data_IF_376240056292
#
_entry.id   IF_376240056292
#
_cell.length_a   1.000
_cell.length_b   1.000
_cell.length_c   1.000
_cell.angle_alpha   90.00
_cell.angle_beta   90.00
_cell.angle_gamma   90.00
#
_symmetry.space_group_name_H-M   'P 1'
#
loop_
_entity.id
_entity.type
_entity.pdbx_description
1 polymer ?
#
# COMPACT_ATOMS: atom_id res chain seq x y z
N UNK A 1 -49.11 -41.07 -4.33
CA UNK A 1 -50.02 -41.29 -5.38
C UNK A 1 -49.73 -40.66 -6.85
N UNK A 2 -49.02 -41.26 -7.58
CA UNK A 2 -48.78 -40.46 -9.65
C UNK A 2 -47.97 -39.33 -9.63
N UNK A 3 -46.87 -38.82 -10.39
CA UNK A 3 -46.37 -38.98 -11.07
C UNK A 3 -46.48 -38.35 -12.39
N UNK A 4 -45.24 -37.97 -13.34
CA UNK A 4 -45.69 -37.90 -14.67
C UNK A 4 -45.90 -35.94 -14.79
N UNK A 5 -44.21 -35.80 -15.28
CA UNK A 5 -43.35 -36.24 -16.87
C UNK A 5 -42.82 -35.28 -16.94
N UNK A 6 -41.14 -35.80 -17.58
CA UNK A 6 -39.81 -35.12 -17.97
C UNK A 6 -40.15 -34.27 -19.14
N UNK A 7 -38.99 -33.22 -19.15
CA UNK A 7 -38.89 -32.89 -20.34
C UNK A 7 -37.22 -32.93 -20.17
N UNK A 8 -35.59 -33.10 -20.98
CA UNK A 8 -34.64 -33.21 -21.21
C UNK A 8 -34.58 -32.56 -22.92
N UNK A 9 -33.61 -31.30 -22.58
CA UNK A 9 -32.72 -30.65 -23.88
C UNK A 9 -31.89 -30.59 -23.30
N UNK A 10 -31.07 -30.89 -24.38
CA UNK A 10 -29.59 -30.36 -24.40
C UNK A 10 -29.41 -29.65 -25.62
N UNK A 11 -28.54 -28.80 -25.85
CA UNK A 11 -27.27 -28.65 -26.18
C UNK A 11 -26.71 -26.78 -26.09
N UNK A 12 -25.71 -26.90 -25.90
CA UNK A 12 -24.93 -25.71 -26.48
C UNK A 12 -25.22 -24.21 -26.47
N UNK A 13 -24.56 -23.83 -24.83
CA UNK A 13 -23.90 -22.52 -25.45
C UNK A 13 -22.48 -22.23 -24.53
N UNK A 14 -21.46 -21.76 -25.45
CA UNK A 14 -20.35 -21.31 -24.85
C UNK A 14 -20.23 -20.17 -25.04
N UNK A 15 -20.67 -19.82 -23.31
CA UNK A 15 -20.76 -18.05 -22.67
C UNK A 15 -19.31 -17.78 -21.83
N UNK A 16 -18.54 -17.06 -22.44
CA UNK A 16 -17.26 -16.52 -21.47
C UNK A 16 -17.32 -16.06 -20.02
N UNK A 17 -16.23 -16.66 -19.53
CA UNK A 17 -15.78 -16.12 -18.35
C UNK A 17 -15.22 -14.76 -18.26
N UNK A 18 -16.23 -13.82 -17.21
CA UNK A 18 -15.44 -12.72 -17.36
C UNK A 18 -14.72 -13.30 -16.18
N UNK A 19 -13.42 -12.33 -16.66
CA UNK A 19 -12.30 -11.76 -16.08
C UNK A 19 -12.42 -11.65 -14.90
N UNK A 20 -11.51 -12.61 -13.57
CA UNK A 20 -11.92 -12.04 -12.62
C UNK A 20 -10.76 -10.44 -12.20
N UNK A 21 -11.46 -9.19 -12.20
CA UNK A 21 -11.12 -8.29 -12.08
C UNK A 21 -10.47 -8.78 -10.22
N UNK A 22 -9.12 -8.34 -10.06
CA UNK A 22 -8.40 -8.61 -8.36
C UNK A 22 -8.75 -7.15 -7.75
N UNK A 23 -9.58 -6.90 -7.35
CA UNK A 23 -10.21 -5.69 -6.21
C UNK A 23 -8.96 -5.73 -5.74
N UNK A 24 -8.15 -4.18 -5.15
CA UNK A 24 -7.50 -3.69 -4.06
C UNK A 24 -7.82 -3.99 -2.65
N UNK A 25 -7.36 -4.07 -1.83
CA UNK A 25 -8.10 -4.64 -0.80
C UNK A 25 -7.93 -3.40 0.04
N UNK A 26 -9.50 -3.06 1.10
CA UNK A 26 -9.52 -1.64 1.26
C UNK A 26 -8.80 -1.43 3.06
N UNK A 27 -8.35 -0.25 2.84
CA UNK A 27 -8.07 0.13 4.59
C UNK A 27 -9.15 0.20 5.60
N UNK A 28 -8.19 -0.74 6.58
CA UNK A 28 -8.71 -0.59 7.60
C UNK A 28 -8.32 -1.35 8.70
N UNK A 29 -7.00 -1.19 9.63
CA UNK A 29 -6.07 -2.35 10.56
C UNK A 29 -4.91 -1.38 9.92
N UNK A 30 -3.66 -1.77 11.11
CA UNK A 30 -2.52 -1.43 11.57
C UNK A 30 -1.57 -1.91 10.39
N UNK A 31 -1.94 -2.34 9.27
CA UNK A 31 -1.22 -2.88 8.09
C UNK A 31 -0.62 -1.42 7.42
N UNK A 32 -0.19 -0.17 7.33
CA UNK A 32 -0.10 0.84 7.28
C UNK A 32 1.26 0.68 6.21
N UNK A 33 2.26 -0.16 6.79
CA UNK A 33 3.36 -0.33 5.50
C UNK A 33 3.14 -1.18 4.61
N UNK A 34 2.36 -1.84 4.96
CA UNK A 34 1.46 -2.91 4.14
C UNK A 34 0.75 -2.22 3.27
N UNK A 35 0.41 -1.64 3.51
CA UNK A 35 -0.98 -0.26 3.14
C UNK A 35 -0.06 0.48 1.99
N UNK A 36 0.60 1.43 2.66
CA UNK A 36 1.79 2.20 1.96
C UNK A 36 2.60 1.28 0.69
N UNK A 37 3.03 0.57 1.28
CA UNK A 37 3.75 -0.14 0.04
C UNK A 37 2.37 -1.42 -0.60
N UNK A 38 1.29 -1.85 -0.36
CA UNK A 38 0.73 -2.46 -1.29
C UNK A 38 -0.66 -1.64 -1.96
N UNK A 39 -0.84 -0.19 -1.62
CA UNK A 39 -1.46 0.84 -2.54
C UNK A 39 -0.75 1.10 -3.80
N UNK A 40 0.34 1.33 -4.07
CA UNK A 40 1.20 1.41 -5.49
C UNK A 40 1.56 -0.16 -5.96
N UNK A 41 1.06 -1.05 -5.15
CA UNK A 41 1.60 -2.54 -6.33
C UNK A 41 0.45 -2.90 -6.73
N UNK A 42 -0.56 -2.59 -5.68
CA UNK A 42 -2.07 -3.64 -5.86
C UNK A 42 -2.46 -2.26 -7.34
N UNK A 43 -2.34 -1.05 -7.19
CA UNK A 43 -2.56 0.11 -8.33
C UNK A 43 -1.83 -0.37 -9.45
N UNK A 44 -0.55 -0.70 -9.34
CA UNK A 44 0.12 -0.71 -10.48
C UNK A 44 -0.36 -2.45 -11.04
N UNK A 45 -0.67 -3.06 -10.00
CA UNK A 45 -1.40 -4.75 -10.59
C UNK A 45 -2.50 -5.09 -11.41
N UNK A 46 -3.60 -3.46 -11.12
CA UNK A 46 -4.41 -3.59 -11.85
C UNK A 46 -3.82 -2.95 -13.26
N UNK A 47 -2.86 -1.65 -13.37
CA UNK A 47 -2.39 -1.18 -14.62
C UNK A 47 -2.31 -2.24 -15.39
N UNK A 48 -0.87 -3.34 -15.58
CA UNK A 48 -0.36 -4.29 -15.95
C UNK A 48 -1.63 -4.95 -16.46
N UNK A 49 -2.05 -5.49 -15.71
CA UNK A 49 -3.36 -6.49 -16.64
C UNK A 49 -4.06 -6.04 -17.84
N UNK A 50 -4.25 -4.38 -17.34
CA UNK A 50 -4.81 -4.06 -18.30
C UNK A 50 -3.80 -3.69 -19.82
N UNK A 51 -2.40 -3.32 -19.52
CA UNK A 51 -1.56 -2.56 -20.78
C UNK A 51 -1.27 -4.31 -21.08
N UNK A 52 -1.67 -5.26 -21.18
CA UNK A 52 -1.47 -7.05 -21.74
C UNK A 52 -2.04 -7.47 -22.74
N UNK A 53 -3.17 -6.77 -22.98
CA UNK A 53 -3.47 -6.24 -24.33
C UNK A 53 -2.63 -6.43 -25.37
N UNK A 54 -2.21 -6.93 -25.78
CA UNK A 54 -0.96 -7.07 -27.16
C UNK A 54 -1.70 -6.46 -28.61
N UNK A 55 -1.70 -5.87 -29.19
CA UNK A 55 -2.53 -6.01 -30.68
C UNK A 55 -1.44 -7.22 -31.52
N UNK A 56 -2.47 -8.05 -32.01
CA UNK A 56 -2.11 -9.16 -32.92
C UNK A 56 -1.31 -8.66 -34.11
N UNK A 57 0.38 -8.93 -33.95
CA UNK A 57 1.26 -8.20 -34.99
C UNK A 57 0.78 -9.32 -36.02
N UNK A 58 0.34 -9.61 -37.41
CA UNK A 58 0.19 -10.34 -38.78
C UNK A 58 1.78 -10.81 -38.43
N UNK A 59 1.59 -12.08 -38.52
CA UNK A 59 3.27 -12.71 -38.74
C UNK A 59 3.35 -12.97 -40.12
N UNK A 60 4.40 -12.12 -40.99
CA UNK A 60 5.19 -12.34 -42.13
C UNK A 60 6.19 -13.14 -42.13
N UNK A 61 6.50 -14.61 -42.62
CA UNK A 61 7.81 -15.30 -42.83
C UNK A 61 8.37 -14.17 -44.18
N UNK A 62 9.56 -14.24 -43.99
CA UNK A 62 10.54 -14.31 -44.84
C UNK A 62 11.41 -15.61 -45.05
N UNK A 63 11.57 -15.25 -46.22
CA UNK A 63 11.77 -16.74 -46.65
C UNK A 63 13.56 -16.93 -46.91
N UNK A 64 13.93 -18.09 -47.03
CA UNK A 64 15.60 -18.35 -46.76
C UNK A 64 16.63 -17.58 -47.50
N UNK A 65 17.66 -16.92 -46.82
CA UNK A 65 19.21 -16.22 -46.98
C UNK A 65 20.19 -17.50 -45.97
N UNK A 66 21.11 -17.86 -46.12
CA UNK A 66 22.08 -18.67 -45.87
C UNK A 66 22.69 -17.04 -44.54
N UNK A 67 22.60 -17.07 -43.54
CA UNK A 67 23.71 -16.20 -43.02
C UNK A 67 24.92 -16.60 -42.16
N UNK A 68 25.98 -16.14 -42.75
CA UNK A 68 27.56 -16.61 -42.32
C UNK A 68 27.25 -16.21 -40.92
N UNK A 69 28.38 -16.92 -39.98
CA UNK A 69 28.55 -16.64 -38.42
C UNK A 69 28.89 -15.58 -37.65
N UNK A 70 27.75 -14.68 -37.73
CA UNK A 70 27.21 -13.73 -36.52
C UNK A 70 27.65 -14.11 -35.34
N UNK A 71 29.31 -14.63 -34.83
CA UNK A 71 29.26 -15.94 -33.76
C UNK A 71 29.73 -14.81 -32.57
N UNK A 72 30.29 -13.41 -32.56
CA UNK A 72 30.58 -12.84 -31.26
C UNK A 72 30.11 -11.52 -31.44
N UNK A 73 29.53 -10.68 -32.25
CA UNK A 73 28.83 -8.91 -31.95
C UNK A 73 27.47 -9.46 -31.44
N UNK A 74 26.82 -10.61 -32.20
CA UNK A 74 25.45 -11.53 -31.49
C UNK A 74 25.49 -11.73 -30.18
N UNK A 75 26.47 -12.38 -29.56
CA UNK A 75 26.72 -13.22 -28.53
C UNK A 75 26.98 -11.75 -27.45
N UNK A 76 27.71 -10.70 -27.83
CA UNK A 76 27.95 -9.63 -26.87
C UNK A 76 26.63 -8.81 -26.59
N UNK A 77 25.72 -8.49 -28.11
CA UNK A 77 25.21 -7.55 -27.76
C UNK A 77 23.54 -8.07 -27.00
N UNK A 78 24.14 -9.84 -27.32
CA UNK A 78 22.76 -10.81 -26.17
C UNK A 78 23.44 -10.39 -24.85
N UNK A 79 24.59 -10.61 -24.29
CA UNK A 79 25.14 -10.40 -23.56
C UNK A 79 24.65 -8.80 -22.54
N UNK A 80 24.75 -7.77 -23.18
CA UNK A 80 24.67 -6.34 -23.13
C UNK A 80 23.14 -6.07 -23.00
N UNK A 81 22.26 -6.69 -23.36
CA UNK A 81 20.70 -6.73 -23.51
C UNK A 81 20.51 -7.78 -22.45
N UNK A 82 20.73 -8.72 -22.29
CA UNK A 82 20.61 -9.19 -20.72
C UNK A 82 21.16 -9.03 -19.24
N UNK A 83 22.30 -8.06 -19.64
CA UNK A 83 23.19 -6.60 -18.59
C UNK A 83 22.23 -5.83 -18.66
N UNK A 84 22.15 -5.22 -19.30
CA UNK A 84 20.72 -4.22 -19.29
C UNK A 84 19.25 -4.98 -18.89
N UNK A 85 18.87 -5.82 -19.10
CA UNK A 85 17.57 -6.65 -18.94
C UNK A 85 17.70 -6.75 -17.14
N UNK A 86 19.03 -7.50 -16.98
CA UNK A 86 19.45 -7.60 -15.45
C UNK A 86 19.88 -6.36 -14.33
N UNK A 87 19.74 -5.22 -14.96
CA UNK A 87 20.17 -3.68 -14.44
C UNK A 87 18.06 -3.30 -14.37
N UNK A 88 17.58 -3.72 -15.23
CA UNK A 88 16.02 -3.44 -15.15
C UNK A 88 15.90 -4.33 -14.10
N UNK A 89 15.98 -5.73 -13.95
CA UNK A 89 15.59 -6.50 -13.11
C UNK A 89 15.74 -5.88 -11.31
N UNK A 90 17.07 -4.80 -11.76
CA UNK A 90 17.26 -4.30 -10.04
C UNK A 90 16.45 -3.00 -9.69
N UNK A 91 15.30 -2.66 -10.43
CA UNK A 91 14.09 -1.85 -10.23
C UNK A 91 13.38 -2.89 -9.40
N UNK A 92 13.28 -2.69 -8.23
CA UNK A 92 11.96 -3.11 -7.38
C UNK A 92 10.81 -2.83 -7.78
N UNK A 93 10.04 -3.60 -7.57
CA UNK A 93 8.50 -3.05 -7.81
C UNK A 93 8.15 -1.81 -6.89
N UNK A 94 8.62 -2.08 -5.90
CA UNK A 94 8.40 -0.96 -4.74
C UNK A 94 8.48 0.48 -4.96
N UNK A 95 9.69 0.28 -5.81
CA UNK A 95 10.97 1.89 -6.14
C UNK A 95 10.08 2.36 -6.86
N UNK A 96 9.32 1.81 -7.96
CA UNK A 96 8.91 1.94 -9.32
C UNK A 96 7.73 2.69 -8.71
N UNK A 97 6.57 1.34 -7.78
CA UNK A 97 5.68 1.80 -7.28
C UNK A 97 5.40 3.29 -6.78
N UNK A 98 6.32 3.58 -5.92
CA UNK A 98 6.80 4.66 -5.22
C UNK A 98 6.99 6.11 -5.82
N UNK A 99 7.91 6.23 -6.74
CA UNK A 99 8.21 7.07 -7.68
C UNK A 99 6.87 7.58 -8.63
N UNK A 100 5.89 6.96 -8.74
CA UNK A 100 4.33 7.35 -8.90
C UNK A 100 3.41 7.87 -7.85
N UNK A 101 3.75 7.53 -6.24
CA UNK A 101 2.92 7.56 -5.60
C UNK A 101 2.18 8.80 -5.36
N UNK A 102 2.56 9.89 -5.57
CA UNK A 102 1.77 10.99 -5.66
C UNK A 102 0.67 10.50 -6.80
N UNK A 103 1.15 10.53 -7.83
CA UNK A 103 -0.21 9.84 -8.55
C UNK A 103 -0.93 9.07 -8.16
N UNK A 104 -0.57 8.14 -7.58
CA UNK A 104 -1.20 6.93 -6.86
C UNK A 104 -2.48 7.10 -6.10
N UNK A 105 -1.51 8.16 -4.64
CA UNK A 105 -2.50 8.58 -3.81
C UNK A 105 -3.73 9.88 -4.05
N UNK A 106 -2.81 10.40 -4.87
CA UNK A 106 -4.18 11.46 -5.41
C UNK A 106 -5.51 10.80 -5.99
N UNK A 107 -4.98 9.82 -7.10
CA UNK A 107 -6.14 8.83 -7.75
C UNK A 107 -6.81 8.07 -6.54
N UNK A 108 -6.26 7.62 -5.29
CA UNK A 108 -7.14 7.09 -4.66
C UNK A 108 -7.42 7.86 -3.33
N UNK A 109 -7.25 9.29 -3.50
CA UNK A 109 -8.02 10.20 -2.10
C UNK A 109 -9.31 10.57 -3.57
N UNK A 110 -8.71 10.87 -4.97
CA UNK A 110 -10.29 11.08 -5.91
C UNK A 110 -11.30 9.89 -6.09
N UNK A 111 -10.82 8.80 -5.91
CA UNK A 111 -11.89 7.97 -5.55
C UNK A 111 -12.63 7.96 -4.54
N UNK A 112 -12.48 8.38 -3.12
CA UNK A 112 -12.74 8.13 -2.04
C UNK A 112 -13.71 10.19 -1.76
N UNK A 113 -12.76 10.93 -2.31
CA UNK A 113 -13.56 12.02 -2.14
C UNK A 113 -14.23 12.54 -3.48
N UNK A 114 -14.24 11.77 -4.42
CA UNK A 114 -14.51 13.05 -5.55
C UNK A 114 -13.73 14.24 -5.53
N UNK A 115 -12.65 14.39 -5.85
CA UNK A 115 -12.05 15.27 -6.28
C UNK A 115 -12.47 16.71 -7.12
N UNK A 116 -13.14 17.68 -6.65
CA UNK A 116 -13.77 18.35 -7.92
C UNK A 116 -12.23 18.98 -8.38
N UNK A 117 -12.75 20.17 -9.70
CA UNK A 117 -11.37 21.00 -10.12
C UNK A 117 -11.37 21.94 -9.12
N UNK A 118 -11.86 22.60 -8.68
CA UNK A 118 -11.62 23.74 -7.74
C UNK A 118 -10.49 23.26 -6.42
N UNK A 119 -10.28 21.86 -6.15
CA UNK A 119 -9.34 21.16 -4.78
C UNK A 119 -8.22 20.32 -5.87
N UNK A 120 -7.97 20.21 -6.95
CA UNK A 120 -7.24 19.49 -7.58
C UNK A 120 -5.90 19.91 -7.30
N UNK A 121 -5.90 21.44 -7.98
CA UNK A 121 -4.42 21.94 -7.56
C UNK A 121 -4.00 21.57 -6.63
N UNK A 122 -4.72 21.84 -5.09
CA UNK A 122 -4.54 22.30 -4.15
C UNK A 122 -4.03 20.45 -3.58
N UNK A 123 -5.19 19.98 -3.92
CA UNK A 123 -4.39 18.24 -3.10
C UNK A 123 -3.42 17.67 -3.79
N UNK A 124 -3.02 17.88 -5.41
CA UNK A 124 -1.74 17.78 -5.94
C UNK A 124 -0.51 18.08 -5.16
N UNK A 125 -0.40 19.92 -4.86
CA UNK A 125 0.25 20.04 -4.12
C UNK A 125 0.49 20.13 -2.74
N UNK A 126 -0.83 19.34 -1.90
CA UNK A 126 -0.18 18.74 -0.79
C UNK A 126 0.48 17.37 -0.88
N UNK A 127 -0.33 16.47 -1.43
CA UNK A 127 0.38 15.13 -1.91
C UNK A 127 1.94 15.51 -2.18
N UNK A 128 2.64 16.35 -3.52
CA UNK A 128 3.53 16.89 -3.47
C UNK A 128 4.51 17.34 -2.25
N UNK A 129 4.27 18.05 -1.41
CA UNK A 129 4.45 18.56 -0.18
C UNK A 129 4.67 16.71 1.02
N UNK A 130 3.99 16.43 1.11
CA UNK A 130 3.93 15.25 1.95
C UNK A 130 4.95 13.85 1.22
N UNK A 131 5.05 13.98 -0.18
CA UNK A 131 6.20 12.63 -0.25
C UNK A 131 7.82 13.66 -0.96
N UNK A 132 7.55 15.12 -0.87
CA UNK A 132 8.92 15.52 -0.17
C UNK A 132 9.05 15.45 0.92
N UNK A 133 8.09 15.68 1.93
CA UNK A 133 8.95 15.31 3.67
C UNK A 133 9.02 13.87 3.89
N UNK A 134 8.65 13.32 3.67
CA UNK A 134 8.48 11.56 3.86
C UNK A 134 9.52 10.87 3.32
N UNK A 135 10.00 11.46 1.74
CA UNK A 135 11.71 10.99 1.21
C UNK A 135 13.03 11.98 2.10
N UNK A 136 12.33 12.97 2.44
CA UNK A 136 13.60 13.71 3.37
C UNK A 136 13.72 13.32 4.76
N UNK A 137 12.57 12.94 5.66
CA UNK A 137 12.24 12.80 7.48
C UNK A 137 11.94 11.53 7.32
N UNK A 138 11.13 10.90 7.15
CA UNK A 138 10.33 9.58 7.68
C UNK A 138 11.26 7.98 6.65
N UNK A 139 11.71 8.65 5.59
CA UNK A 139 12.60 7.44 4.66
C UNK A 139 13.84 7.07 5.45
N UNK A 140 14.87 7.76 5.72
CA UNK A 140 15.93 7.74 6.76
C UNK A 140 15.98 6.96 7.88
N UNK A 141 14.29 7.01 8.40
CA UNK A 141 13.99 6.41 10.19
C UNK A 141 13.21 4.91 9.47
N UNK A 142 12.76 5.08 8.40
CA UNK A 142 12.67 3.42 8.05
C UNK A 142 14.14 2.73 7.57
N UNK A 143 14.60 3.33 6.62
CA UNK A 143 15.86 2.70 6.63
C UNK A 143 16.97 2.39 8.04
N UNK A 144 16.84 2.84 9.14
CA UNK A 144 17.54 2.78 10.04
C UNK A 144 16.87 1.70 10.68
N UNK A 145 15.38 1.25 10.90
CA UNK A 145 14.70 0.10 11.72
C UNK A 145 14.47 -0.84 10.99
N UNK A 146 15.08 -0.86 9.13
CA UNK A 146 14.97 -2.19 8.42
C UNK A 146 16.57 -2.61 9.11
N UNK A 147 17.59 -1.82 9.01
CA UNK A 147 19.08 -2.14 8.97
C UNK A 147 19.08 -2.70 10.65
N UNK A 148 18.59 -2.21 11.69
CA UNK A 148 18.23 -2.80 13.06
C UNK A 148 17.42 -4.51 12.57
N UNK A 149 16.54 -4.42 11.99
CA UNK A 149 15.97 -5.95 11.82
C UNK A 149 16.81 -6.67 11.13
N UNK A 150 17.69 -6.21 9.99
CA UNK A 150 18.52 -6.92 9.56
C UNK A 150 19.55 -7.49 10.58
N UNK A 151 19.87 -6.95 11.33
CA UNK A 151 21.53 -7.35 12.66
C UNK A 151 20.71 -8.54 13.37
N UNK A 152 19.24 -8.23 13.65
CA UNK A 152 18.87 -8.85 14.85
C UNK A 152 17.82 -10.29 14.06
N UNK A 153 17.88 -10.67 13.03
CA UNK A 153 17.29 -11.99 12.69
C UNK A 153 18.23 -13.24 12.58
N UNK A 154 19.05 -13.03 13.45
CA UNK A 154 20.30 -14.50 13.57
C UNK A 154 19.83 -14.78 15.02
N UNK A 155 19.31 -14.62 15.85
CA UNK A 155 19.14 -14.84 17.38
C UNK A 155 17.43 -15.31 17.00
N UNK A 156 17.33 -16.14 18.58
CA UNK A 156 15.42 -16.23 18.57
C UNK A 156 14.82 -14.83 18.77
N UNK A 157 13.61 -14.85 18.03
CA UNK A 157 12.93 -13.28 18.18
C UNK A 157 12.20 -13.30 19.23
N UNK A 158 12.01 -12.46 19.97
CA UNK A 158 11.49 -12.01 21.45
C UNK A 158 10.10 -11.16 20.97
N UNK A 159 9.15 -11.53 22.06
CA UNK A 159 7.67 -10.69 22.02
C UNK A 159 8.48 -9.46 22.24
N UNK A 160 9.32 -8.35 22.84
CA UNK A 160 9.78 -7.37 22.84
C UNK A 160 9.98 -6.68 21.90
N UNK A 161 10.81 -7.72 21.06
CA UNK A 161 10.93 -7.12 19.72
C UNK A 161 10.31 -7.04 18.69
N UNK A 162 8.97 -7.92 18.62
CA UNK A 162 8.11 -7.82 17.67
C UNK A 162 7.43 -6.52 18.19
N UNK A 163 7.05 -6.46 19.55
CA UNK A 163 6.18 -4.68 20.31
C UNK A 163 7.38 -3.61 19.48
N UNK A 164 8.64 -3.61 19.79
CA UNK A 164 9.23 -2.94 19.11
C UNK A 164 9.07 -2.27 17.96
N UNK A 165 9.57 -2.95 16.81
CA UNK A 165 9.05 -2.86 15.46
C UNK A 165 7.66 -2.38 15.36
N UNK A 166 6.55 -3.18 16.26
CA UNK A 166 5.15 -2.47 16.22
C UNK A 166 4.67 -1.18 16.23
N UNK A 167 5.36 -0.97 17.60
CA UNK A 167 5.80 0.51 17.90
C UNK A 167 6.29 1.36 17.54
N UNK A 168 7.05 1.33 16.74
CA UNK A 168 8.29 2.05 15.51
C UNK A 168 7.19 2.77 14.44
N UNK A 169 6.65 1.26 14.15
CA UNK A 169 5.88 1.51 12.71
C UNK A 169 4.33 2.30 13.33
N UNK A 170 3.71 2.53 14.40
CA UNK A 170 2.50 3.29 14.93
C UNK A 170 2.69 4.24 15.06
N UNK A 171 4.60 5.05 15.09
CA UNK A 171 4.69 6.10 15.54
C UNK A 171 5.14 6.52 14.24
N UNK A 172 5.73 6.07 13.28
CA UNK A 172 5.85 6.66 12.13
C UNK A 172 4.67 6.81 11.11
N UNK A 173 3.33 5.87 11.83
CA UNK A 173 2.20 6.66 10.96
C UNK A 173 1.40 7.54 11.30
N UNK A 174 1.90 7.84 13.13
CA UNK A 174 1.28 9.04 13.60
C UNK A 174 1.89 10.18 12.96
N UNK A 175 3.10 10.42 13.19
CA UNK A 175 3.65 11.40 12.59
C UNK A 175 3.91 11.76 10.97
N UNK A 176 3.33 10.69 9.74
CA UNK A 176 2.89 10.81 8.88
C UNK A 176 1.28 11.60 8.95
N UNK A 177 0.36 11.28 9.91
CA UNK A 177 -0.85 11.94 9.86
C UNK A 177 -0.84 13.25 10.16
N UNK A 178 0.27 13.42 11.70
CA UNK A 178 0.38 14.63 12.01
C UNK A 178 1.08 15.67 10.69
N UNK A 179 1.85 15.36 9.80
CA UNK A 179 2.31 16.32 8.87
C UNK A 179 1.75 16.49 7.88
N UNK A 180 -0.03 15.26 7.30
CA UNK A 180 -0.52 15.59 6.59
C UNK A 180 -2.00 16.34 7.20
N UNK A 181 -1.91 16.53 8.16
CA UNK A 181 -3.09 17.03 8.95
C UNK A 181 -3.64 18.55 8.66
N UNK A 182 -2.76 19.65 8.43
CA UNK A 182 -3.03 20.99 8.13
C UNK A 182 -3.28 20.63 6.25
N UNK A 183 -3.28 20.35 5.41
CA UNK A 183 -3.41 19.56 4.40
C UNK A 183 -4.79 19.05 3.89
N UNK A 184 -4.92 17.95 5.13
CA UNK A 184 -6.59 17.34 5.11
C UNK A 184 -7.57 18.54 5.86
N UNK A 185 -7.23 19.16 6.31
CA UNK A 185 -8.21 20.43 7.18
C UNK A 185 -8.23 21.00 5.90
N UNK A 186 -7.67 21.53 5.18
CA UNK A 186 -7.86 22.51 3.78
C UNK A 186 -9.01 21.66 3.20
N UNK A 187 -8.59 20.70 2.93
CA UNK A 187 -9.55 19.91 2.14
C UNK A 187 -11.22 19.83 2.79
N UNK A 188 -11.07 19.61 3.67
CA UNK A 188 -12.18 19.23 4.75
C UNK A 188 -13.21 20.36 4.64
N UNK A 189 -12.53 21.41 5.17
CA UNK A 189 -13.13 23.23 4.81
C UNK A 189 -13.90 23.10 3.51
N UNK A 190 -13.45 22.47 2.77
CA UNK A 190 -14.18 22.65 1.17
C UNK A 190 -15.32 21.58 0.60
N UNK A 191 -15.26 20.69 1.54
CA UNK A 191 -16.18 19.60 1.30
C UNK A 191 -17.59 20.07 1.13
N UNK A 192 -18.11 19.02 0.17
CA UNK A 192 -19.76 19.37 -0.32
C UNK A 192 -20.78 18.39 0.00
N UNK A 193 -21.90 18.20 0.11
CA UNK A 193 -22.71 17.58 0.40
C UNK A 193 -22.88 16.22 -0.41
N UNK A 194 -22.83 16.22 -1.59
CA UNK A 194 -22.39 15.22 -2.70
C UNK A 194 -21.16 14.50 -2.52
N UNK A 195 -20.39 15.34 -2.49
CA UNK A 195 -18.52 14.54 -1.45
C UNK A 195 -19.18 13.78 -0.61
N UNK A 196 -19.53 14.12 0.63
CA UNK A 196 -20.12 13.27 1.81
C UNK A 196 -20.88 11.81 1.23
N UNK A 197 -21.68 12.33 0.30
CA UNK A 197 -22.70 11.03 -0.24
C UNK A 197 -21.88 10.24 -0.81
N UNK A 198 -20.74 10.65 -1.90
CA UNK A 198 -19.64 9.68 -2.37
C UNK A 198 -18.78 8.99 -1.46
N UNK A 199 -18.29 9.52 -0.33
CA UNK A 199 -17.39 8.84 0.30
C UNK A 199 -18.37 7.56 1.23
N UNK A 200 -19.60 8.19 1.34
CA UNK A 200 -20.87 6.65 2.35
C UNK A 200 -20.81 5.69 1.09
N UNK A 201 -21.10 6.16 0.07
CA UNK A 201 -21.35 5.27 -0.95
C UNK A 201 -19.82 4.51 -1.30
N UNK A 202 -18.95 4.58 -0.96
CA UNK A 202 -17.81 4.22 -1.19
C UNK A 202 -17.44 3.56 -0.05
N UNK A 203 -17.47 3.99 0.97
CA UNK A 203 -17.48 3.22 2.27
C UNK A 203 -18.03 1.66 2.07
N UNK A 204 -19.87 1.71 1.63
CA UNK A 204 -20.44 0.58 2.07
C UNK A 204 -19.92 -0.49 0.63
N UNK A 205 -19.64 0.29 -0.47
CA UNK A 205 -18.83 -0.57 -1.42
C UNK A 205 -17.80 -1.43 -0.73
N UNK A 206 -16.74 -0.65 -0.29
CA UNK A 206 -15.68 -1.55 0.42
C UNK A 206 -15.83 -2.51 1.45
N UNK A 207 -16.70 -1.68 2.34
CA UNK A 207 -17.39 -3.11 3.37
C UNK A 207 -17.83 -4.23 3.10
N UNK A 208 -19.10 -3.81 1.67
CA UNK A 208 -19.42 -5.59 1.21
C UNK A 208 -18.12 -6.20 0.86
N UNK A 209 -16.97 -5.76 0.07
CA UNK A 209 -16.36 -6.70 0.01
C UNK A 209 -15.24 -7.02 1.04
N UNK A 210 -15.14 -6.56 2.32
CA UNK A 210 -14.54 -6.92 3.56
C UNK A 210 -15.45 -7.80 3.98
N UNK A 211 -16.55 -7.84 4.14
CA UNK A 211 -17.35 -8.87 4.69
C UNK A 211 -17.33 -10.33 4.22
N UNK A 212 -17.29 -10.09 2.22
CA UNK A 212 -17.32 -11.45 1.63
C UNK A 212 -15.58 -11.95 1.94
N UNK A 213 -14.66 -10.99 1.87
CA UNK A 213 -13.49 -11.57 2.31
C UNK A 213 -13.17 -12.06 3.91
N UNK A 214 -13.06 -11.23 4.68
CA UNK A 214 -12.85 -11.51 6.39
C UNK A 214 -13.72 -12.44 7.14
N UNK A 215 -14.84 -11.79 7.05
CA UNK A 215 -16.46 -12.50 7.45
C UNK A 215 -17.16 -13.40 7.20
N UNK A 216 -17.07 -14.29 6.14
CA UNK A 216 -17.34 -15.66 5.32
C UNK A 216 -18.00 -15.98 6.70
N UNK A 217 -19.49 -17.24 6.33
CA UNK A 217 -19.99 -16.98 7.50
C UNK A 217 -19.71 -18.68 7.63
N UNK A 218 -18.97 -19.56 6.80
CA UNK A 218 -17.78 -20.98 7.06
C UNK A 218 -17.00 -20.16 7.67
N UNK A 219 -16.64 -20.66 9.00
CA UNK A 219 -15.62 -21.15 10.21
C UNK A 219 -14.43 -21.28 9.37
N UNK A 220 -14.03 -22.44 9.03
CA UNK A 220 -13.26 -22.92 7.86
C UNK A 220 -12.71 -21.71 7.22
N UNK A 221 -13.56 -20.99 6.22
CA UNK A 221 -13.49 -20.24 4.86
C UNK A 221 -12.44 -19.04 5.86
N UNK A 222 -13.14 -18.53 7.01
CA UNK A 222 -12.50 -17.35 7.21
C UNK A 222 -10.97 -18.18 7.94
N UNK A 223 -10.49 -18.79 8.27
CA UNK A 223 -9.72 -19.34 9.03
C UNK A 223 -8.42 -19.51 7.81
N UNK A 224 -9.36 -19.88 6.88
CA UNK A 224 -7.82 -20.43 5.08
C UNK A 224 -7.71 -18.68 4.79
N UNK A 225 -8.96 -17.87 5.10
CA UNK A 225 -8.10 -16.71 3.81
C UNK A 225 -7.21 -15.81 4.99
N UNK A 226 -7.73 -16.08 6.31
CA UNK A 226 -6.68 -15.44 7.38
C UNK A 226 -5.18 -15.95 7.41
N UNK A 227 -4.99 -17.17 7.49
CA UNK A 227 -3.82 -18.32 6.90
C UNK A 227 -3.47 -17.64 6.16
N UNK A 228 -3.79 -17.82 5.27
CA UNK A 228 -3.51 -17.62 4.15
C UNK A 228 -2.61 -16.02 3.55
N UNK A 229 -3.18 -15.04 4.17
CA UNK A 229 -3.09 -13.80 4.32
C UNK A 229 -1.24 -13.26 5.15
N UNK A 230 -1.67 -14.29 6.28
CA UNK A 230 -0.70 -14.19 7.38
C UNK A 230 0.86 -14.96 6.07
N UNK A 231 0.26 -16.03 5.72
CA UNK A 231 1.59 -16.46 5.24
C UNK A 231 2.18 -15.84 3.76
N UNK A 232 1.28 -15.12 3.08
CA UNK A 232 1.41 -14.19 1.76
C UNK A 232 2.39 -13.54 2.36
N UNK A 233 2.06 -12.52 3.66
CA UNK A 233 3.14 -11.78 3.77
C UNK A 233 4.51 -12.26 4.71
N UNK A 234 4.00 -13.46 5.31
CA UNK A 234 6.07 -14.18 5.71
C UNK A 234 6.38 -14.84 4.59
N UNK A 235 6.08 -15.56 3.24
CA UNK A 235 6.42 -15.50 2.54
C UNK A 235 7.40 -14.31 1.51
N UNK A 236 7.02 -13.10 1.78
CA UNK A 236 7.57 -11.84 1.21
C UNK A 236 8.75 -11.72 1.79
N UNK A 237 8.53 -11.95 2.93
CA UNK A 237 10.24 -11.53 3.94
C UNK A 237 11.18 -13.02 4.14
N UNK A 238 10.24 -13.88 4.29
CA UNK A 238 11.15 -15.38 4.56
C UNK A 238 11.05 -16.35 3.43
N UNK A 239 10.43 -15.88 2.24
CA UNK A 239 10.63 -17.17 0.93
C UNK A 239 9.80 -18.16 2.07
N UNK A 240 9.85 -19.25 0.54
CA UNK A 240 8.66 -20.31 0.65
C UNK A 240 8.55 -21.06 2.19
N UNK A 241 7.54 -21.72 2.66
CA UNK A 241 7.72 -22.40 4.01
C UNK A 241 6.80 -23.76 3.35
N UNK A 242 7.15 -24.72 4.09
CA UNK A 242 6.98 -26.23 4.01
C UNK A 242 5.70 -26.31 4.49
N UNK A 243 5.03 -27.49 3.91
CA UNK A 243 3.73 -28.00 5.07
C UNK A 243 3.81 -27.94 6.30
N UNK A 244 5.10 -28.72 6.70
CA UNK A 244 5.32 -29.10 8.26
C UNK A 244 5.05 -27.50 9.03
N UNK A 245 5.84 -26.64 8.36
CA UNK A 245 5.90 -25.15 9.07
C UNK A 245 4.69 -24.94 9.38
N UNK A 246 3.87 -24.73 7.92
CA UNK A 246 1.99 -24.11 7.72
C UNK A 246 1.40 -24.37 8.80
N UNK A 247 1.50 -25.94 8.92
CA UNK A 247 1.00 -26.71 10.17
C UNK A 247 1.59 -26.17 11.06
N UNK A 248 2.86 -25.92 11.66
CA UNK A 248 2.84 -25.30 12.80
C UNK A 248 2.41 -23.81 13.15
N UNK A 249 2.48 -23.37 12.49
CA UNK A 249 1.92 -21.98 12.22
C UNK A 249 0.33 -21.80 12.52
N UNK A 250 -0.54 -22.80 12.08
CA UNK A 250 -1.68 -22.60 11.96
C UNK A 250 -2.47 -22.30 13.24
N UNK A 251 -2.11 -22.61 14.43
CA UNK A 251 -2.76 -22.85 15.76
C UNK A 251 -2.39 -21.29 15.87
N UNK A 252 -1.86 -20.70 15.81
CA UNK A 252 -1.23 -19.44 16.24
C UNK A 252 -2.19 -18.29 15.78
N UNK A 253 -2.47 -18.76 14.84
CA UNK A 253 -3.13 -18.11 13.57
C UNK A 253 -4.91 -17.47 13.87
N UNK A 254 -4.88 -18.54 15.17
CA UNK A 254 -6.82 -18.55 15.63
C UNK A 254 -7.25 -17.33 16.30
N UNK A 255 -6.66 -16.90 17.30
CA UNK A 255 -7.50 -15.93 17.46
C UNK A 255 -7.00 -14.83 16.77
N UNK A 256 -6.36 -14.48 15.88
CA UNK A 256 -6.47 -13.79 15.05
C UNK A 256 -7.90 -13.50 14.28
N UNK A 257 -8.43 -15.29 13.58
CA UNK A 257 -9.62 -15.03 13.24
C UNK A 257 -10.68 -14.99 13.85
N UNK A 258 -10.44 -15.11 15.23
CA UNK A 258 -11.73 -14.76 16.37
C UNK A 258 -12.37 -13.19 16.65
N UNK A 259 -11.03 -12.30 16.23
CA UNK A 259 -11.09 -11.13 16.78
C UNK A 259 -11.82 -10.48 15.23
N UNK A 260 -12.19 -11.31 14.38
CA UNK A 260 -12.42 -10.74 12.96
C UNK A 260 -13.91 -9.73 13.34
N UNK A 261 -14.73 -10.62 13.63
CA UNK A 261 -16.23 -9.22 13.70
C UNK A 261 -15.76 -8.01 14.71
N UNK A 262 -15.17 -8.05 15.84
CA UNK A 262 -14.74 -6.98 17.05
C UNK A 262 -13.89 -6.17 15.98
N UNK A 263 -13.02 -5.91 14.55
CA UNK A 263 -12.36 -5.64 14.10
C UNK A 263 -13.29 -4.90 12.71
N UNK A 264 -14.20 -5.78 12.68
CA UNK A 264 -15.14 -5.05 11.55
C UNK A 264 -16.28 -4.02 12.19
N UNK A 265 -16.38 -3.91 13.29
CA UNK A 265 -17.27 -3.54 14.00
C UNK A 265 -16.70 -1.96 14.41
N UNK A 266 -14.79 -1.87 14.94
CA UNK A 266 -14.27 -1.00 14.80
C UNK A 266 -14.61 0.19 13.46
N UNK A 267 -14.46 -0.81 12.33
CA UNK A 267 -14.20 0.00 11.00
C UNK A 267 -15.27 0.59 10.92
N UNK A 268 -16.30 0.11 10.99
CA UNK A 268 -17.82 0.97 11.70
C UNK A 268 -17.82 1.76 11.64
N UNK A 269 -17.41 2.10 12.97
CA UNK A 269 -17.33 3.06 14.48
C UNK A 269 -16.47 4.38 13.32
N UNK A 270 -15.30 3.78 13.23
CA UNK A 270 -14.08 5.05 12.60
C UNK A 270 -15.20 5.52 11.63
N UNK A 271 -15.62 4.77 10.30
CA UNK A 271 -16.05 5.67 9.48
C UNK A 271 -17.47 6.33 9.64
N UNK A 272 -18.02 6.11 10.68
CA UNK A 272 -19.02 7.01 11.00
C UNK A 272 -18.51 8.00 12.03
N UNK A 273 -17.87 7.73 12.83
CA UNK A 273 -17.32 8.96 13.22
C UNK A 273 -16.54 9.78 12.27
N UNK A 274 -15.92 9.54 11.29
CA UNK A 274 -15.28 10.22 10.16
C UNK A 274 -16.64 11.10 9.13
N UNK A 275 -17.67 10.30 8.79
CA UNK A 275 -18.60 11.27 8.08
C UNK A 275 -19.39 11.68 9.19
N UNK A 276 -19.40 11.71 10.45
CA UNK A 276 -19.98 12.85 11.42
C UNK A 276 -18.98 13.96 11.60
N UNK A 277 -17.68 13.54 11.40
CA UNK A 277 -16.56 14.90 11.04
C UNK A 277 -16.82 15.42 10.10
N UNK A 278 -16.97 14.82 8.87
CA UNK A 278 -17.14 15.99 7.60
C UNK A 278 -18.51 16.60 7.93
N UNK A 279 -19.72 16.38 8.15
CA UNK A 279 -20.76 16.58 7.78
C UNK A 279 -20.88 17.46 9.37
N UNK A 280 -20.09 17.77 10.19
CA UNK A 280 -19.72 18.75 11.10
C UNK A 280 -19.08 20.07 11.00
N UNK A 281 -17.85 19.95 9.90
CA UNK A 281 -17.80 20.77 9.51
C UNK A 281 -18.05 21.20 8.41
N UNK A 282 -18.82 20.94 7.61
CA UNK A 282 -19.69 21.16 7.23
C UNK A 282 -21.05 22.48 8.22
N UNK A 283 -21.32 21.93 8.74
CA UNK A 283 -22.38 22.81 9.45
C UNK A 283 -22.05 23.59 9.80
N UNK A 284 -20.74 23.67 11.07
CA UNK A 284 -20.67 24.64 11.49
C UNK A 284 -19.17 25.75 11.31
N UNK A 285 -19.01 25.18 9.77
CA UNK A 285 -17.83 26.37 9.15
C UNK A 285 -16.73 26.81 9.98
N UNK A 286 -16.17 25.51 10.66
CA UNK A 286 -15.18 25.82 11.72
C UNK A 286 -13.89 26.89 11.00
N UNK A 287 -12.95 27.45 11.60
CA UNK A 287 -12.23 27.69 11.58
C UNK A 287 -10.83 26.41 11.24
N UNK A 288 -9.36 26.60 10.25
CA UNK A 288 -8.58 25.83 10.18
C UNK A 288 -8.11 24.95 11.78
N UNK A 289 -7.96 26.05 12.49
CA UNK A 289 -6.89 25.63 13.67
C UNK A 289 -8.04 24.49 14.32
N UNK A 290 -9.89 24.98 14.52
CA UNK A 290 -10.93 24.10 15.07
C UNK A 290 -10.53 22.14 14.47
N UNK A 291 -10.53 22.86 13.04
CA UNK A 291 -10.66 21.49 12.24
C UNK A 291 -9.57 20.16 12.64
N UNK A 292 -8.20 21.16 12.70
CA UNK A 292 -6.95 20.48 12.66
C UNK A 292 -6.95 19.76 14.38
N UNK A 293 -7.88 20.18 15.54
CA UNK A 293 -7.90 19.73 16.96
C UNK A 293 -9.15 18.93 16.48
N UNK A 294 -10.01 18.47 15.58
CA UNK A 294 -11.10 17.91 15.94
C UNK A 294 -10.51 16.14 14.38
N UNK A 295 -9.35 16.52 13.98
CA UNK A 295 -8.84 15.41 12.98
C UNK A 295 -8.13 14.92 14.13
N UNK A 296 -7.35 15.84 14.93
CA UNK A 296 -6.31 15.16 16.32
C UNK A 296 -7.02 14.28 17.24
N UNK A 297 -8.12 14.71 17.91
CA UNK A 297 -9.02 14.11 18.59
C UNK A 297 -9.82 12.77 18.16
N UNK A 298 -9.87 12.71 16.76
CA UNK A 298 -10.09 11.98 15.68
C UNK A 298 -9.42 11.11 15.63
N UNK A 299 -8.18 10.71 15.66
CA UNK A 299 -6.65 9.93 15.67
C UNK A 299 -6.45 9.64 17.17
N UNK A 300 -6.42 10.06 18.16
CA UNK A 300 -6.62 9.89 19.67
C UNK A 300 -7.27 8.63 19.45
N UNK A 301 -8.66 8.95 19.45
CA UNK A 301 -9.62 8.07 19.80
C UNK A 301 -9.50 6.71 19.78
N UNK A 302 -8.93 6.51 18.48
CA UNK A 302 -8.63 5.02 17.64
C UNK A 302 -6.87 4.42 17.50
N UNK A 303 -5.99 5.26 18.06
CA UNK A 303 -4.45 5.17 18.83
C UNK A 303 -4.95 4.48 20.25
N UNK A 304 -5.66 5.31 21.04
CA UNK A 304 -6.10 4.43 22.48
C UNK A 304 -7.32 4.42 22.90
N UNK A 305 -8.32 3.31 21.96
CA UNK A 305 -9.69 3.25 22.17
C UNK A 305 -10.05 3.16 23.74
N UNK A 306 -10.66 3.70 24.51
CA UNK A 306 -11.26 3.19 25.79
C UNK A 306 -11.84 1.92 25.75
N UNK A 307 -11.92 1.28 27.28
CA UNK A 307 -12.62 0.44 27.74
C UNK A 307 -12.35 -0.64 27.32
N UNK A 308 -13.74 -1.33 26.82
CA UNK A 308 -13.47 -2.77 26.24
C UNK A 308 -13.08 -3.12 24.43
N UNK A 309 -13.39 -1.84 24.00
CA UNK A 309 -12.39 -1.78 22.64
C UNK A 309 -11.00 -1.82 22.65
N UNK A 310 -10.04 -1.08 23.80
CA UNK A 310 -9.04 -0.78 24.36
C UNK A 310 -8.33 -2.75 24.26
N UNK A 311 -9.26 -3.34 25.14
CA UNK A 311 -8.96 -4.31 25.66
C UNK A 311 -8.97 -5.40 24.70
N UNK A 312 -9.86 -5.18 23.83
CA UNK A 312 -10.41 -6.05 22.33
C UNK A 312 -9.20 -5.60 21.14
N UNK A 313 -8.57 -4.36 21.22
CA UNK A 313 -6.89 -3.99 20.59
C UNK A 313 -5.82 -4.44 21.20
N UNK A 314 -5.75 -4.63 22.53
CA UNK A 314 -4.27 -4.85 22.95
C UNK A 314 -4.60 -6.55 22.82
N UNK A 315 -5.66 -6.97 23.39
CA UNK A 315 -5.61 -8.72 22.74
C UNK A 315 -5.39 -9.02 21.15
N UNK A 316 -6.04 -8.36 20.40
CA UNK A 316 -5.65 -8.51 18.78
C UNK A 316 -4.13 -8.41 18.64
N UNK A 317 -3.26 -6.79 19.51
CA UNK A 317 -2.26 -6.50 18.75
C UNK A 317 -0.87 -7.47 19.51
N UNK A 318 -1.45 -8.24 20.53
CA UNK A 318 -0.40 -9.52 21.53
C UNK A 318 -1.01 -10.57 20.76
N UNK A 319 -1.93 -11.18 20.08
CA UNK A 319 -2.20 -12.23 19.41
C UNK A 319 -1.13 -11.88 17.46
N UNK A 320 -0.96 -10.88 17.82
CA UNK A 320 -0.30 -10.95 16.14
C UNK A 320 1.29 -10.47 16.72
N UNK A 321 1.39 -10.35 17.36
CA UNK A 321 3.15 -10.63 17.91
C UNK A 321 3.54 -11.87 18.03
N UNK A 322 2.49 -13.15 18.92
CA UNK A 322 2.46 -14.53 19.16
C UNK A 322 2.80 -14.83 17.65
N UNK A 323 2.05 -14.38 16.98
CA UNK A 323 2.10 -15.11 15.16
C UNK A 323 3.44 -15.05 14.64
N UNK A 324 3.62 -13.52 15.00
CA UNK A 324 4.90 -13.01 14.09
C UNK A 324 6.00 -13.62 14.53
N UNK A 325 6.21 -13.31 16.03
CA UNK A 325 7.20 -14.57 16.74
C UNK A 325 7.08 -16.29 16.56
N UNK A 326 6.26 -17.08 16.46
CA UNK A 326 5.96 -17.55 15.64
C UNK A 326 6.59 -18.37 14.39
N UNK A 327 6.28 -17.21 13.58
CA UNK A 327 6.78 -17.69 12.40
C UNK A 327 8.36 -17.43 11.96
N UNK A 328 8.73 -16.21 13.19
CA UNK A 328 10.20 -15.81 12.86
C UNK A 328 10.99 -17.17 12.89
N UNK A 329 10.47 -17.87 14.74
CA UNK A 329 11.26 -18.78 14.89
C UNK A 329 11.04 -20.12 14.33
N UNK A 330 10.29 -20.37 13.67
CA UNK A 330 10.26 -21.49 13.19
C UNK A 330 10.76 -21.58 11.24
N UNK A 331 11.60 -20.24 11.55
CA UNK A 331 12.28 -19.88 10.25
C UNK A 331 13.33 -20.62 10.52
N UNK A 332 14.31 -21.71 9.08
CA UNK A 332 15.28 -22.06 8.67
C UNK A 332 16.54 -21.10 8.41
N UNK A 333 17.86 -21.03 8.32
CA UNK A 333 19.03 -20.35 8.21
C UNK A 333 18.75 -20.31 6.91
N UNK A 334 18.47 -21.24 5.88
CA UNK A 334 18.24 -20.57 4.72
C UNK A 334 17.05 -19.27 4.40
N UNK A 335 15.72 -19.63 5.39
CA UNK A 335 14.90 -18.37 5.28
C UNK A 335 15.28 -16.71 5.58
N UNK A 336 16.04 -17.60 7.08
CA UNK A 336 16.78 -16.04 7.61
C UNK A 336 17.71 -15.41 6.21
N UNK A 337 18.22 -15.94 5.66
CA UNK A 337 19.22 -15.24 4.72
C UNK A 337 18.28 -14.62 4.17
N UNK A 338 16.97 -15.54 3.18
CA UNK A 338 16.10 -14.62 2.54
C UNK A 338 15.87 -13.79 2.87
N UNK A 339 15.10 -13.61 4.09
CA UNK A 339 15.20 -12.05 4.64
C UNK A 339 16.01 -11.29 5.07
N UNK A 340 17.00 -11.49 5.57
CA UNK A 340 18.12 -10.75 5.31
C UNK A 340 18.59 -10.13 3.69
N UNK A 341 18.33 -10.80 3.06
CA UNK A 341 18.64 -9.71 1.64
C UNK A 341 17.15 -9.00 1.10
N UNK A 342 16.30 -9.68 1.36
CA UNK A 342 15.13 -8.97 1.31
C UNK A 342 15.18 -7.51 2.10
N UNK A 343 15.56 -7.35 3.34
CA UNK A 343 15.51 -6.44 4.08
C UNK A 343 16.59 -5.57 3.52
N UNK A 344 17.88 -6.22 3.05
CA UNK A 344 19.08 -5.34 2.31
C UNK A 344 18.00 -4.48 1.07
N UNK A 345 17.53 -5.36 0.33
CA UNK A 345 16.72 -4.44 -0.78
C UNK A 345 15.83 -3.56 -0.75
N UNK A 346 15.27 -3.56 0.61
CA UNK A 346 14.01 -2.44 1.00
C UNK A 346 15.27 -1.07 1.48
N UNK A 347 16.20 -1.33 2.13
CA UNK A 347 17.43 -0.30 2.64
C UNK A 347 17.88 0.41 1.28
N UNK A 348 18.27 -0.61 0.16
CA UNK A 348 18.71 -0.03 -0.91
C UNK A 348 17.53 1.08 -1.53
N UNK A 349 16.37 0.56 -1.73
CA UNK A 349 15.09 1.17 -2.22
C UNK A 349 15.02 2.51 -1.68
N UNK A 350 15.05 2.74 0.42
CA UNK A 350 15.10 3.82 0.31
C UNK A 350 16.14 5.00 0.00
N UNK A 351 17.28 4.18 0.18
CA UNK A 351 18.55 5.45 0.32
C UNK A 351 17.99 5.77 -1.26
N UNK A 352 17.81 5.21 -2.34
CA UNK A 352 17.40 5.62 -3.78
C UNK A 352 16.70 6.35 -3.87
N UNK A 353 15.72 6.35 -2.87
CA UNK A 353 14.37 7.06 -3.01
C UNK A 353 14.96 8.76 -2.24
N UNK A 354 15.49 8.70 -1.35
CA UNK A 354 16.21 9.26 -0.65
C UNK A 354 17.02 10.28 -2.01
N UNK A 355 17.74 9.83 -2.67
CA UNK A 355 18.99 10.36 -3.52
C UNK A 355 17.72 11.16 -4.78
N UNK A 356 16.41 10.14 -5.08
CA UNK A 356 15.63 10.76 -6.00
C UNK A 356 15.00 12.02 -5.72
N UNK A 357 14.89 12.28 -4.89
CA UNK A 357 14.05 13.33 -3.98
C UNK A 357 14.87 14.59 -4.22
N UNK A 358 16.30 14.64 -4.38
CA UNK A 358 17.21 15.85 -4.18
C UNK A 358 17.16 16.37 -5.67
N UNK A 359 16.82 15.61 -6.67
CA UNK A 359 17.41 15.97 -7.89
C UNK A 359 16.11 16.46 -9.05
N UNK A 360 14.59 16.75 -8.54
CA UNK A 360 13.77 17.26 -9.00
C UNK A 360 14.11 18.81 -8.95
N UNK A 361 14.34 19.49 -7.69
CA UNK A 361 14.18 20.80 -7.60
C UNK A 361 15.68 21.79 -8.31
N UNK A 362 16.60 21.07 -9.37
CA UNK A 362 17.39 22.12 -9.63
C UNK A 362 17.16 22.04 -11.71
N UNK A 363 16.00 21.73 -11.63
CA UNK A 363 15.66 21.93 -13.37
C UNK A 363 14.64 22.51 -13.26
N UNK A 364 14.99 24.16 -12.86
CA UNK A 364 14.27 25.42 -13.45
C UNK A 364 15.01 26.59 -12.87
N UNK A 365 15.82 26.37 -14.17
CA UNK A 365 16.90 27.48 -13.87
C UNK A 365 16.37 28.56 -15.04
N UNK A 366 15.77 29.35 -13.91
CA UNK A 366 15.33 31.05 -14.43
C UNK A 366 17.11 31.60 -14.45
N UNK A 367 17.23 32.02 -15.97
CA UNK A 367 18.18 32.41 -16.17
C UNK A 367 18.72 33.99 -15.93
N UNK A 368 19.89 34.22 -15.50
CA UNK A 368 20.46 35.43 -15.68
C UNK A 368 20.78 36.11 -16.59
N UNK A 369 19.55 37.03 -16.72
CA UNK A 369 20.17 37.98 -17.76
C UNK A 369 21.27 39.07 -17.23
N UNK A 370 22.01 39.64 -17.74
CA UNK A 370 23.05 39.89 -17.28
C UNK A 370 23.25 40.95 -18.68
N UNK A 371 22.90 42.26 -18.94
CA UNK A 371 23.07 43.30 -19.46
C UNK A 371 23.31 44.62 -18.37
N UNK A 372 24.85 44.94 -18.30
CA UNK A 372 24.89 46.25 -18.35
C UNK A 372 24.39 47.56 -19.07
N UNK A 373 24.22 48.88 -18.29
CA UNK A 373 24.59 49.92 -19.31
C UNK A 373 23.65 51.02 -17.97
N UNK A 374 24.95 51.74 -17.81
CA UNK A 374 24.05 53.72 -17.32
C UNK A 374 23.85 54.12 -16.01
N UNK A 375 25.38 54.50 -15.79
CA UNK A 375 25.75 55.48 -14.52
C UNK A 375 24.08 57.01 -14.67
N UNK A 376 24.09 57.33 -13.93
CA UNK A 376 24.88 58.16 -12.75
C UNK A 376 24.41 58.62 -11.35
N UNK A 377 24.47 59.73 -10.50
CA UNK A 377 23.73 59.26 -8.97
C UNK A 377 23.48 60.46 -8.31
N UNK A 378 22.28 60.72 -7.45
CA UNK A 378 22.54 62.12 -6.50
C UNK A 378 21.77 61.65 -5.28
N UNK A 379 22.51 62.53 -4.12
CA UNK A 379 22.14 62.55 -2.85
C UNK A 379 20.71 63.04 -2.47
N UNK A 380 20.24 62.71 -1.42
CA UNK A 380 19.65 63.29 0.00
C UNK A 380 18.74 62.55 0.67
#
# INVERSE_FOLDING_TARGET
>A
MTRSDSLRLASTDRASRPGTVVRPPPPGGPDCLGSLLRGPFAAYQTQVKNSSMRPTLPQHRPNGGRAAPAGWAARLARWLVLAALAGLAACSTMKLGYQQGDRLVYWWVDRYFDIQDAQADAARGAIARFFAWHRREQLPRIAELLERAKGELQQPVTAEQIRYYRNAYYALGRAAFERARPDIADLLLTVTPEQIGHVRQRFDAVNETYRQRYLQRDGDDRSRERFKRVMDNARLVYGRFSSAQEDAIRPAVALLVAAAPARYDERLQRQQTWLALLERVRAEHPDKPTVMQWLTAYADQWEHPPGERGAQRDAYLDASVDVSMTIANLTTPQQKLHARDRLQGWIDDAHDLMRSGTGTTAVDGSRPDEATTGMAPLNR
#
